data_IF_830718022851
#
_entry.id   IF_830718022851
#
_cell.length_a   1.000
_cell.length_b   1.000
_cell.length_c   1.000
_cell.angle_alpha   90.00
_cell.angle_beta   90.00
_cell.angle_gamma   90.00
#
_symmetry.space_group_name_H-M   'P 1'
#
loop_
_entity.id
_entity.type
_entity.pdbx_description
1 polymer ?
#
# COMPACT_ATOMS: atom_id res chain seq x y z
N UNK A 1 22.68 -22.29 -9.64
CA UNK A 1 24.26 -22.55 -9.33
C UNK A 1 24.86 -23.46 -9.43
N UNK A 2 25.59 -24.73 -10.73
CA UNK A 2 26.13 -25.82 -10.46
C UNK A 2 27.11 -26.16 -9.16
N UNK A 3 27.38 -26.71 -8.53
CA UNK A 3 28.16 -27.15 -6.95
C UNK A 3 27.69 -26.33 -6.06
N UNK A 4 26.45 -25.38 -5.66
CA UNK A 4 26.36 -24.83 -4.88
C UNK A 4 25.45 -25.82 -3.95
N UNK A 5 25.74 -25.86 -2.64
CA UNK A 5 25.31 -26.48 -1.31
C UNK A 5 23.81 -25.88 -0.97
N UNK A 6 23.51 -24.84 -1.24
CA UNK A 6 22.78 -24.28 -0.86
C UNK A 6 21.92 -22.85 -1.95
N UNK A 7 20.80 -22.59 -1.85
CA UNK A 7 20.22 -22.20 -3.07
C UNK A 7 18.83 -21.30 -1.68
N UNK A 8 18.93 -19.79 -1.89
CA UNK A 8 17.67 -19.46 -1.23
C UNK A 8 16.90 -18.58 -3.13
N UNK A 9 15.90 -18.95 -3.15
CA UNK A 9 14.99 -18.01 -3.80
C UNK A 9 14.29 -17.58 -3.16
N UNK A 10 13.92 -16.18 -3.90
CA UNK A 10 12.82 -15.18 -3.69
C UNK A 10 12.12 -15.00 -4.75
N UNK A 11 10.67 -14.29 -4.71
CA UNK A 11 10.32 -14.50 -5.99
C UNK A 11 9.03 -13.10 -5.17
N UNK A 12 8.56 -11.85 -6.52
CA UNK A 12 7.93 -11.46 -6.22
C UNK A 12 6.96 -11.41 -7.38
N UNK A 13 5.70 -11.81 -7.47
CA UNK A 13 4.70 -11.87 -8.26
C UNK A 13 3.60 -10.63 -8.16
N UNK A 14 2.53 -10.21 -9.39
CA UNK A 14 1.17 -9.11 -8.82
C UNK A 14 2.74 -7.99 -9.30
N UNK A 15 3.45 -7.61 -9.69
CA UNK A 15 4.22 -6.75 -10.15
C UNK A 15 3.60 -5.76 -11.64
N UNK A 16 3.63 -4.63 -11.12
CA UNK A 16 3.10 -3.64 -12.90
C UNK A 16 4.33 -3.14 -12.75
N UNK A 17 4.71 -3.05 -14.39
CA UNK A 17 5.49 -2.07 -14.98
C UNK A 17 5.40 -0.49 -15.14
N UNK A 18 4.34 -0.01 -14.40
CA UNK A 18 3.77 1.31 -14.39
C UNK A 18 3.94 1.88 -12.80
N UNK A 19 4.07 1.05 -12.06
CA UNK A 19 3.97 1.43 -10.66
C UNK A 19 5.21 0.96 -9.85
N UNK A 20 5.89 -0.11 -10.04
CA UNK A 20 7.18 -0.86 -9.03
C UNK A 20 8.44 -0.55 -9.71
N UNK A 21 9.52 -0.20 -9.58
CA UNK A 21 10.55 -0.47 -9.79
C UNK A 21 11.00 -1.95 -8.96
N UNK A 22 12.14 -2.83 -9.71
CA UNK A 22 12.84 -3.85 -9.26
C UNK A 22 14.34 -3.29 -9.66
N UNK A 23 15.33 -3.85 -8.30
CA UNK A 23 16.89 -3.54 -8.59
C UNK A 23 17.32 -4.34 -9.88
N UNK A 24 18.10 -3.55 -10.39
CA UNK A 24 18.64 -4.29 -12.02
C UNK A 24 19.45 -5.33 -10.88
N UNK A 25 19.40 -6.80 -11.37
CA UNK A 25 20.41 -7.50 -10.54
C UNK A 25 21.19 -8.57 -11.67
N UNK A 26 22.48 -8.63 -11.46
CA UNK A 26 23.54 -9.22 -12.03
C UNK A 26 24.39 -10.16 -11.10
N UNK A 27 25.30 -11.02 -11.48
CA UNK A 27 25.94 -11.92 -10.71
C UNK A 27 27.21 -11.04 -10.09
N UNK A 28 26.89 -10.03 -10.07
CA UNK A 28 27.87 -8.83 -9.09
C UNK A 28 27.01 -8.88 -7.68
N UNK A 29 25.92 -9.00 -8.13
CA UNK A 29 24.92 -8.33 -6.70
C UNK A 29 24.44 -9.56 -5.80
N UNK A 30 24.44 -9.46 -4.92
CA UNK A 30 23.65 -10.09 -3.69
C UNK A 30 22.80 -9.65 -3.54
N UNK A 31 21.69 -10.92 -2.71
CA UNK A 31 20.64 -11.04 -2.31
C UNK A 31 19.85 -9.83 -2.20
N UNK A 32 20.56 -9.07 -0.85
CA UNK A 32 20.41 -7.94 -0.23
C UNK A 32 20.42 -6.64 -1.19
N UNK A 33 21.09 -6.47 -2.68
CA UNK A 33 20.46 -5.54 -3.17
C UNK A 33 19.37 -5.73 -4.13
N UNK A 34 18.45 -6.85 -3.96
CA UNK A 34 17.33 -6.85 -4.27
C UNK A 34 16.28 -5.98 -3.69
N UNK A 35 15.42 -4.81 -4.23
CA UNK A 35 14.40 -4.30 -3.06
C UNK A 35 13.42 -4.42 -4.70
N UNK A 36 11.87 -3.87 -4.68
CA UNK A 36 11.04 -3.84 -5.19
C UNK A 36 10.71 -2.46 -4.39
N UNK A 37 10.33 -1.47 -5.45
CA UNK A 37 10.22 -0.20 -4.61
C UNK A 37 8.90 0.73 -5.74
N UNK A 38 8.20 1.16 -5.41
CA UNK A 38 7.13 2.50 -6.12
C UNK A 38 8.07 3.42 -6.84
N UNK A 39 7.47 3.45 -7.79
CA UNK A 39 7.89 5.00 -8.52
C UNK A 39 7.25 6.14 -8.31
N UNK A 40 8.17 7.19 -7.88
CA UNK A 40 7.42 8.51 -6.88
C UNK A 40 8.36 9.56 -7.88
N UNK A 41 7.37 10.47 -7.21
CA UNK A 41 7.82 11.97 -8.03
C UNK A 41 7.51 12.57 -7.03
N UNK A 42 8.57 13.12 -6.31
CA UNK A 42 8.82 14.14 -5.29
C UNK A 42 8.25 13.13 -3.83
N UNK A 43 8.00 12.35 -3.22
CA UNK A 43 7.18 12.00 -1.99
C UNK A 43 5.88 11.26 -2.35
N UNK A 44 5.43 11.36 -4.31
CA UNK A 44 4.14 10.97 -4.06
C UNK A 44 4.45 9.92 -5.27
N UNK A 45 3.44 8.40 -4.81
CA UNK A 45 3.63 7.38 -5.85
C UNK A 45 2.87 7.81 -7.03
N UNK A 46 3.82 7.17 -8.19
CA UNK A 46 3.51 7.92 -9.89
C UNK A 46 2.00 7.16 -10.25
N UNK A 47 2.21 5.88 -9.53
CA UNK A 47 0.58 5.13 -9.85
C UNK A 47 0.18 4.44 -8.12
N UNK A 48 -0.83 3.58 -7.93
CA UNK A 48 -1.47 2.96 -7.43
C UNK A 48 -0.46 1.51 -7.41
N UNK A 49 0.13 0.48 -6.58
CA UNK A 49 0.99 -0.34 -6.71
C UNK A 49 0.13 -1.41 -7.16
N UNK A 50 0.76 -2.43 -7.96
CA UNK A 50 -0.19 -3.94 -8.40
C UNK A 50 -0.22 -4.52 -6.98
N UNK A 51 -0.85 -5.53 -6.74
CA UNK A 51 -1.18 -6.56 -6.08
C UNK A 51 -0.06 -7.59 -5.77
N UNK A 52 0.94 -6.74 -4.80
CA UNK A 52 2.12 -7.49 -4.51
C UNK A 52 2.12 -8.87 -3.76
N UNK A 53 2.95 -9.67 -4.07
CA UNK A 53 2.99 -11.00 -3.37
C UNK A 53 4.43 -11.90 -3.27
N UNK A 54 4.57 -11.72 -2.23
CA UNK A 54 6.26 -11.99 -1.63
C UNK A 54 6.29 -13.78 -1.24
N UNK A 55 7.39 -14.36 -1.38
CA UNK A 55 7.88 -15.71 -0.51
C UNK A 55 9.44 -15.68 -0.71
N UNK A 56 9.79 -16.53 -0.28
CA UNK A 56 11.19 -17.19 -0.27
C UNK A 56 11.74 -18.60 0.54
N UNK A 57 12.19 -19.48 -0.20
CA UNK A 57 12.22 -20.77 0.43
C UNK A 57 14.17 -20.80 0.01
N UNK A 58 14.44 -21.40 1.23
CA UNK A 58 15.97 -22.04 1.11
C UNK A 58 16.12 -23.65 0.88
N UNK A 59 16.47 -23.74 -0.78
CA UNK A 59 17.19 -25.33 -0.68
C UNK A 59 18.01 -25.74 -0.08
N UNK A 60 18.74 -26.78 0.34
CA UNK A 60 19.84 -27.61 0.66
C UNK A 60 20.33 -28.68 -0.12
N UNK A 61 21.14 -28.61 -1.02
CA UNK A 61 21.53 -29.74 -1.69
C UNK A 61 22.48 -30.60 -0.89
N UNK A 62 21.86 -31.60 -0.20
CA UNK A 62 22.23 -32.50 0.72
C UNK A 62 22.34 -34.16 0.02
N UNK A 63 21.68 -34.19 -1.08
CA UNK A 63 21.17 -35.34 -1.55
C UNK A 63 21.90 -35.75 -3.09
N UNK A 64 21.75 -36.77 -3.22
CA UNK A 64 22.18 -37.54 -5.25
C UNK A 64 20.82 -37.41 -5.93
N UNK A 65 19.46 -37.32 -4.98
CA UNK A 65 18.53 -37.05 -5.17
C UNK A 65 17.91 -35.57 -5.74
N UNK A 66 16.93 -35.70 -6.53
CA UNK A 66 16.31 -34.36 -6.79
C UNK A 66 14.70 -34.03 -6.02
N UNK A 67 15.05 -32.62 -5.04
CA UNK A 67 14.32 -32.18 -4.42
C UNK A 67 13.45 -31.73 -4.64
N UNK A 68 12.21 -31.42 -4.37
CA UNK A 68 11.14 -30.40 -4.61
C UNK A 68 10.58 -29.33 -2.76
N UNK A 69 10.84 -28.23 -3.04
CA UNK A 69 10.08 -27.38 -1.97
C UNK A 69 9.46 -26.70 -2.31
N UNK A 70 8.44 -26.41 -1.37
CA UNK A 70 7.15 -25.39 -1.51
C UNK A 70 7.57 -24.06 -1.08
N UNK A 71 7.23 -23.20 -1.94
CA UNK A 71 7.19 -21.67 -1.88
C UNK A 71 6.18 -21.39 -1.60
N UNK A 72 6.14 -20.59 0.04
CA UNK A 72 4.68 -20.11 0.43
C UNK A 72 4.88 -18.70 -0.05
N UNK A 73 3.77 -18.11 -0.67
CA UNK A 73 3.15 -16.70 -1.09
C UNK A 73 2.20 -16.21 -0.58
N UNK A 74 2.72 -14.55 0.03
CA UNK A 74 1.80 -13.97 1.02
C UNK A 74 1.72 -12.44 0.23
N UNK A 75 0.30 -11.94 0.31
CA UNK A 75 0.04 -10.76 -0.33
C UNK A 75 0.71 -9.63 0.97
N UNK A 76 1.06 -8.95 -0.01
CA UNK A 76 2.57 -7.68 1.00
C UNK A 76 1.61 -6.20 0.81
N UNK A 77 0.50 -6.41 0.05
CA UNK A 77 0.19 -4.69 -0.12
C UNK A 77 -1.09 -5.08 1.03
N UNK A 78 -1.00 -3.64 1.89
CA UNK A 78 -2.61 -3.74 2.27
C UNK A 78 -3.82 -2.86 1.28
N UNK A 79 -4.89 -3.41 1.62
CA UNK A 79 -6.13 -3.56 0.85
C UNK A 79 -6.74 -2.27 1.85
N UNK A 80 -7.32 -0.77 1.30
CA UNK A 80 -8.19 0.24 1.77
C UNK A 80 -9.40 0.89 0.67
N UNK A 81 -10.23 0.93 2.02
CA UNK A 81 -11.98 1.56 0.94
C UNK A 81 -11.86 2.60 2.03
N UNK A 82 -12.47 3.81 1.37
CA UNK A 82 -12.31 4.83 1.78
C UNK A 82 -13.47 5.49 1.41
N UNK A 83 -14.31 6.19 3.25
CA UNK A 83 -15.87 6.53 2.81
C UNK A 83 -15.92 7.90 3.89
N UNK A 84 -16.13 8.62 3.57
CA UNK A 84 -16.55 10.10 4.16
C UNK A 84 -17.66 10.78 3.80
N UNK A 85 -18.74 10.67 4.94
CA UNK A 85 -20.12 10.54 5.13
C UNK A 85 -20.21 12.38 5.70
N UNK A 86 -21.43 12.97 4.87
CA UNK A 86 -22.05 14.01 5.58
C UNK A 86 -21.65 14.87 5.36
N UNK A 87 -20.70 15.60 4.06
CA UNK A 87 -20.02 15.99 3.13
C UNK A 87 -21.00 16.95 2.40
N UNK A 88 -21.93 16.49 1.62
CA UNK A 88 -22.99 17.98 1.84
C UNK A 88 -23.62 18.47 2.68
N UNK A 89 -23.97 18.23 3.94
CA UNK A 89 -23.95 18.89 4.59
C UNK A 89 -23.13 20.29 5.36
N UNK A 90 -22.45 19.90 5.16
CA UNK A 90 -20.37 20.90 5.54
C UNK A 90 -20.36 21.88 4.20
N UNK A 91 -20.64 21.49 3.29
CA UNK A 91 -19.78 21.95 2.06
C UNK A 91 -21.15 22.89 0.95
N UNK A 92 -22.31 22.26 1.45
CA UNK A 92 -23.80 22.64 0.68
C UNK A 92 -23.34 22.47 -0.95
N UNK A 93 -22.31 21.75 -1.25
CA UNK A 93 -22.39 21.28 -2.58
C UNK A 93 -21.99 20.33 -3.21
N UNK A 94 -22.01 19.31 -3.84
CA UNK A 94 -22.17 18.13 -4.72
C UNK A 94 -21.07 17.86 -5.75
N UNK A 95 -20.70 19.57 -6.26
CA UNK A 95 -20.20 20.08 -7.27
C UNK A 95 -18.20 19.85 -6.94
N UNK A 96 -17.52 19.62 -7.66
CA UNK A 96 -16.01 19.72 -6.97
C UNK A 96 -14.91 18.25 -7.66
N UNK A 97 -13.97 18.34 -7.46
CA UNK A 97 -13.10 17.13 -7.86
C UNK A 97 -12.39 17.04 -6.44
N UNK A 98 -12.87 15.56 -6.25
CA UNK A 98 -12.62 14.74 -4.81
C UNK A 98 -11.47 13.57 -5.12
N UNK A 99 -10.82 13.83 -3.95
CA UNK A 99 -9.57 12.75 -3.96
C UNK A 99 -9.04 12.89 -2.91
N UNK A 100 -8.47 11.28 -2.26
CA UNK A 100 -7.76 11.61 -0.84
C UNK A 100 -6.38 11.33 -1.25
N UNK A 101 -5.85 11.97 -0.30
CA UNK A 101 -4.53 11.78 -0.14
C UNK A 101 -3.81 10.67 1.41
N UNK A 102 -3.75 9.85 1.58
CA UNK A 102 -2.79 8.46 2.07
C UNK A 102 -1.57 8.77 2.12
N UNK A 103 -1.17 9.11 3.24
CA UNK A 103 0.42 9.70 3.75
C UNK A 103 0.76 8.50 4.77
N UNK A 104 2.87 8.46 5.07
CA UNK A 104 3.19 7.99 5.65
C UNK A 104 3.14 6.31 5.46
N UNK A 105 3.43 6.42 4.62
CA UNK A 105 3.93 4.43 4.08
C UNK A 105 4.92 4.71 3.40
N UNK A 106 5.71 3.03 3.85
CA UNK A 106 6.98 3.24 3.54
C UNK A 106 6.77 3.26 1.79
N UNK A 107 8.00 3.20 0.78
CA UNK A 107 8.14 2.87 -0.39
C UNK A 107 8.65 1.92 -0.89
N UNK A 108 9.22 1.07 -0.50
CA UNK A 108 9.63 0.00 -0.93
C UNK A 108 10.09 -1.46 0.18
N UNK A 109 10.07 -2.70 -0.41
CA UNK A 109 10.11 -4.02 0.10
C UNK A 109 11.88 -4.09 0.09
N UNK A 110 12.51 -4.81 0.83
CA UNK A 110 13.58 -5.44 1.04
C UNK A 110 13.40 -7.00 0.20
N UNK A 111 14.53 -7.61 0.11
CA UNK A 111 14.89 -8.82 -0.27
C UNK A 111 14.32 -10.03 0.76
N UNK A 112 13.69 -9.46 1.98
CA UNK A 112 13.21 -10.44 2.85
C UNK A 112 12.03 -10.05 3.10
N UNK A 113 11.44 -9.63 2.40
CA UNK A 113 9.75 -8.87 2.07
C UNK A 113 9.19 -7.78 2.79
N UNK A 114 10.56 -7.20 3.66
CA UNK A 114 10.14 -6.09 4.80
C UNK A 114 10.43 -4.80 4.38
N UNK A 115 9.26 -3.60 4.52
CA UNK A 115 9.11 -2.43 4.13
C UNK A 115 10.45 -1.81 4.86
N UNK A 116 10.77 -1.06 3.54
CA UNK A 116 12.04 0.13 3.82
C UNK A 116 11.78 1.52 2.47
N UNK A 117 12.62 2.14 3.20
CA UNK A 117 12.99 3.29 2.46
C UNK A 117 11.94 4.41 3.08
N UNK A 118 12.12 5.71 2.04
CA UNK A 118 11.18 6.71 2.85
C UNK A 118 9.64 7.15 2.28
N UNK A 119 8.56 7.29 3.53
CA UNK A 119 8.10 8.07 3.61
C UNK A 119 7.44 8.46 2.16
N UNK A 120 6.42 8.19 1.79
CA UNK A 120 5.17 8.82 1.06
C UNK A 120 3.93 8.78 0.53
N UNK A 121 3.31 9.12 -0.04
CA UNK A 121 1.95 9.86 -0.17
C UNK A 121 1.13 9.06 -1.77
N UNK A 122 0.09 8.58 -2.02
CA UNK A 122 -1.34 8.12 -2.22
C UNK A 122 -1.86 9.41 -2.60
N UNK A 123 -1.83 9.55 -4.00
CA UNK A 123 -3.27 10.02 -4.37
C UNK A 123 -4.55 9.58 -5.19
N UNK A 124 -5.54 8.90 -4.31
CA UNK A 124 -6.44 8.11 -4.49
C UNK A 124 -7.78 9.05 -4.67
N UNK A 125 -7.93 8.50 -6.20
CA UNK A 125 -9.53 9.49 -7.23
C UNK A 125 -10.56 8.97 -5.79
N UNK A 126 -11.53 9.82 -5.31
CA UNK A 126 -12.75 10.01 -5.02
C UNK A 126 -13.85 10.52 -6.08
N UNK A 127 -15.19 10.13 -5.54
CA UNK A 127 -16.54 10.17 -6.13
C UNK A 127 -17.73 10.26 -5.14
N UNK A 128 -18.63 10.96 -5.58
CA UNK A 128 -19.57 11.50 -4.82
C UNK A 128 -20.71 10.62 -5.08
N UNK A 129 -20.99 9.92 -4.06
CA UNK A 129 -22.25 8.70 -4.25
C UNK A 129 -23.37 9.35 -4.35
N UNK A 130 -24.77 9.26 -4.78
CA UNK A 130 -26.31 9.53 -4.78
C UNK A 130 -26.69 9.81 -3.24
N UNK A 131 -26.08 9.40 -2.45
CA UNK A 131 -26.44 9.58 -0.94
C UNK A 131 -25.44 10.75 -0.52
N UNK A 132 -24.63 11.26 -0.99
CA UNK A 132 -23.75 12.33 -0.81
C UNK A 132 -22.39 12.11 0.17
N UNK A 133 -22.37 10.77 0.08
CA UNK A 133 -20.91 10.58 0.79
C UNK A 133 -19.95 10.71 -0.39
N UNK A 134 -18.14 10.57 -0.10
CA UNK A 134 -17.48 10.83 -0.76
C UNK A 134 -16.74 9.17 -0.62
N UNK A 135 -16.44 8.32 -1.93
CA UNK A 135 -15.83 7.25 -1.77
C UNK A 135 -14.89 7.11 -3.06
N UNK A 136 -13.65 6.09 -2.33
CA UNK A 136 -12.45 5.54 -3.19
C UNK A 136 -12.78 4.21 -3.17
N UNK A 137 -12.69 3.71 -4.27
CA UNK A 137 -12.83 1.87 -4.52
C UNK A 137 -11.87 1.26 -3.86
N UNK A 138 -11.91 0.12 -3.65
CA UNK A 138 -10.61 -0.59 -3.13
C UNK A 138 -9.56 -0.46 -3.56
N UNK A 139 -8.70 -0.29 -3.05
CA UNK A 139 -6.91 0.08 -3.79
C UNK A 139 -6.41 -0.74 -2.76
N UNK A 140 -5.12 -0.93 -3.72
CA UNK A 140 -3.71 -1.70 -2.54
C UNK A 140 -3.13 -0.31 -2.35
N UNK A 141 -2.53 -0.18 -1.28
CA UNK A 141 -1.34 0.86 -0.92
C UNK A 141 -0.26 -0.13 -0.50
N UNK A 142 0.86 0.22 0.35
CA UNK A 142 2.03 -0.40 1.31
C UNK A 142 1.39 -0.33 2.23
N UNK A 143 1.44 -1.38 3.28
CA UNK A 143 1.08 -1.51 5.15
C UNK A 143 1.80 -0.65 5.98
N UNK A 144 1.19 0.19 6.69
CA UNK A 144 1.89 1.11 7.50
C UNK A 144 0.88 1.39 9.13
N UNK A 145 1.33 1.00 10.08
CA UNK A 145 0.75 1.56 11.70
C UNK A 145 0.55 2.64 11.82
N UNK A 146 0.72 3.84 11.23
CA UNK A 146 0.36 4.83 10.97
C UNK A 146 0.52 5.90 10.22
N UNK A 147 -0.90 5.64 9.37
CA UNK A 147 -1.48 6.84 7.92
C UNK A 147 -1.85 7.85 8.42
N UNK A 148 -2.07 8.93 7.83
CA UNK A 148 -2.79 9.80 7.69
C UNK A 148 -3.34 10.02 6.44
N UNK A 149 -4.63 9.84 6.75
CA UNK A 149 -5.54 10.43 5.43
C UNK A 149 -6.15 11.73 5.65
N UNK A 150 -6.09 12.17 4.13
CA UNK A 150 -6.72 13.38 4.31
C UNK A 150 -7.70 13.15 2.74
N UNK A 151 -8.77 14.11 3.13
CA UNK A 151 -9.73 14.55 1.72
C UNK A 151 -9.42 15.54 1.08
N UNK A 152 -9.51 16.06 -0.08
CA UNK A 152 -9.22 17.30 -0.72
C UNK A 152 -10.42 17.26 -1.74
N UNK A 153 -10.77 18.47 -1.73
CA UNK A 153 -12.30 19.28 -2.75
C UNK A 153 -11.31 20.24 -3.78
N UNK A 154 -11.32 20.32 -4.82
CA UNK A 154 -10.87 21.09 -5.38
C UNK A 154 -9.37 21.86 -5.12
N UNK A 155 -8.48 20.87 -5.04
CA UNK A 155 -7.29 21.49 -3.97
C UNK A 155 -7.07 21.57 -2.15
N UNK A 156 -8.53 21.86 -2.33
CA UNK A 156 -8.76 22.13 -0.70
C UNK A 156 -9.08 21.57 0.36
N UNK A 157 -8.04 20.89 1.54
CA UNK A 157 -8.33 19.93 2.44
C UNK A 157 -9.56 20.34 3.13
N UNK A 158 -10.44 19.26 3.32
CA UNK A 158 -11.77 19.61 4.04
C UNK A 158 -11.59 18.45 5.29
N UNK A 159 -11.07 17.43 5.12
CA UNK A 159 -10.68 16.43 6.42
C UNK A 159 -9.43 15.81 6.34
N UNK A 160 -9.21 15.77 7.71
CA UNK A 160 -7.47 15.01 7.81
C UNK A 160 -8.02 14.31 9.09
N UNK A 161 -7.29 13.33 9.05
CA UNK A 161 -7.40 12.15 9.76
C UNK A 161 -6.58 12.12 11.04
N UNK A 162 -5.75 13.37 11.43
CA UNK A 162 -5.32 14.01 12.63
C UNK A 162 -5.76 14.96 13.17
N UNK A 163 -7.46 15.65 12.91
CA UNK A 163 -7.82 16.42 13.22
C UNK A 163 -9.38 15.55 14.09
N UNK A 164 -9.53 14.59 13.81
CA UNK A 164 -10.83 13.92 13.96
C UNK A 164 -10.66 13.19 14.93
N UNK A 165 -12.03 13.14 15.78
CA UNK A 165 -12.17 11.94 16.89
C UNK A 165 -11.32 10.57 17.23
N UNK A 166 -11.05 9.98 18.16
CA UNK A 166 -10.92 8.37 17.67
C UNK A 166 -9.68 7.91 17.11
N UNK A 167 -9.32 8.79 16.16
CA UNK A 167 -8.06 8.57 15.34
C UNK A 167 -6.83 8.37 15.80
N UNK A 168 -6.52 8.21 17.04
CA UNK A 168 -5.37 8.10 17.51
C UNK A 168 -3.85 7.33 16.61
N UNK A 169 -4.27 6.90 15.64
CA UNK A 169 -3.92 6.00 15.10
C UNK A 169 -4.56 5.22 13.78
N UNK A 170 -4.14 5.51 12.28
CA UNK A 170 -4.84 4.50 11.53
C UNK A 170 -3.93 3.92 11.06
N UNK A 171 -4.11 1.95 11.32
CA UNK A 171 -3.01 1.27 10.35
C UNK A 171 -3.71 0.65 9.23
N UNK A 172 -3.66 0.29 8.45
CA UNK A 172 -3.45 -0.29 7.23
C UNK A 172 -2.57 -1.94 6.99
N UNK A 173 -2.84 -2.75 7.61
CA UNK A 173 -2.25 -3.94 7.75
C UNK A 173 -1.76 -5.08 6.57
N UNK A 174 -0.74 -5.29 6.68
CA UNK A 174 -0.30 -6.40 4.85
C UNK A 174 -1.02 -7.37 5.36
N UNK A 175 -1.63 -7.62 3.72
CA UNK A 175 -3.13 -8.80 3.42
C UNK A 175 -4.06 -8.51 4.02
N UNK A 176 -4.55 -7.80 4.61
CA UNK A 176 -5.99 -7.07 5.06
C UNK A 176 -6.51 -6.18 4.36
N UNK A 177 -7.83 -6.41 4.23
CA UNK A 177 -8.89 -4.83 4.15
C UNK A 177 -9.20 -3.95 5.13
N UNK A 178 -9.00 -3.01 5.16
CA UNK A 178 -9.50 -2.16 6.24
C UNK A 178 -10.59 -1.05 4.88
N UNK A 179 -11.63 -1.23 5.85
CA UNK A 179 -12.69 0.15 5.39
C UNK A 179 -12.60 1.05 6.21
N UNK A 180 -12.21 2.25 6.15
CA UNK A 180 -12.19 3.52 6.75
C UNK A 180 -13.38 4.16 6.54
N UNK A 181 -13.69 4.56 7.33
CA UNK A 181 -15.17 5.75 7.42
C UNK A 181 -15.08 6.86 7.95
N UNK A 182 -14.99 8.41 7.62
CA UNK A 182 -15.55 9.49 8.33
C UNK A 182 -16.94 9.99 8.34
N UNK A 183 -17.00 10.39 9.05
CA UNK A 183 -18.20 11.51 9.46
C UNK A 183 -17.82 12.73 9.90
N UNK A 184 -18.17 13.33 8.37
CA UNK A 184 -17.66 15.20 8.54
C UNK A 184 -18.54 15.88 9.79
N UNK A 185 -19.96 15.21 9.33
CA UNK A 185 -20.97 15.93 10.31
C UNK A 185 -20.26 16.00 11.73
N UNK A 186 -19.78 14.90 12.57
CA UNK A 186 -19.62 14.40 14.14
C UNK A 186 -18.43 15.02 14.22
N UNK A 187 -17.42 14.83 13.20
CA UNK A 187 -15.92 15.04 13.66
C UNK A 187 -15.47 13.49 14.12
N UNK A 188 -15.72 12.63 13.64
CA UNK A 188 -15.01 11.43 13.68
C UNK A 188 -14.75 10.38 12.52
N UNK A 189 -14.29 9.28 13.66
CA UNK A 189 -13.58 7.88 12.21
C UNK A 189 -13.78 6.59 13.08
N UNK A 190 -14.23 5.83 12.23
CA UNK A 190 -14.21 4.97 12.65
C UNK A 190 -13.54 3.62 11.26
N UNK A 191 -13.07 2.30 11.80
CA UNK A 191 -11.41 1.62 11.13
C UNK A 191 -12.95 0.28 11.10
N UNK A 192 -12.74 0.06 10.35
CA UNK A 192 -13.00 -1.54 9.90
C UNK A 192 -12.29 -2.43 9.32
N UNK A 193 -11.60 -3.53 9.93
CA UNK A 193 -10.40 -4.45 9.61
C UNK A 193 -11.13 -6.00 9.18
#
# INVERSE_FOLDING_TARGET
>A
CPGSKQITVVAWAGLSSDSENISAMSKANIISDLQVSLKQNNGVAAALPGDLFYGQVTLKSTSTKASAETLKIERKVSSISLITKGVIKVLDSREGNFYYKVKKTKASFDHNGELTGEEIEYIIPATMDAKGNVIADNTAILPASDVTIELYKDDNMILSSKNVKNSEKVSVNEGEQSEITFDLSKNNCNIVV
#
